data_IF_997526203714
#
_entry.id   IF_997526203714
#
_cell.length_a   1.000
_cell.length_b   1.000
_cell.length_c   1.000
_cell.angle_alpha   90.00
_cell.angle_beta   90.00
_cell.angle_gamma   90.00
#
_symmetry.space_group_name_H-M   'P 1'
#
loop_
_entity.id
_entity.type
_entity.pdbx_description
1 polymer ?
#
# COMPACT_ATOMS: atom_id res chain seq x y z
N UNK A 1 -34.56 -84.60 -19.03
CA UNK A 1 -35.50 -82.70 -19.09
C UNK A 1 -35.46 -81.86 -17.81
N UNK A 2 -33.91 -82.09 -17.54
CA UNK A 2 -33.74 -81.75 -16.49
C UNK A 2 -32.38 -81.33 -16.19
N UNK A 3 -31.29 -81.19 -17.39
CA UNK A 3 -29.81 -80.50 -17.36
C UNK A 3 -30.06 -79.38 -17.74
N UNK A 4 -30.59 -79.06 -19.31
CA UNK A 4 -30.73 -77.29 -19.52
C UNK A 4 -31.00 -76.43 -18.75
N UNK A 5 -31.93 -76.56 -17.21
CA UNK A 5 -32.54 -75.41 -16.96
C UNK A 5 -30.91 -75.22 -15.95
N UNK A 6 -30.56 -76.23 -15.06
CA UNK A 6 -29.62 -76.17 -14.14
C UNK A 6 -28.22 -75.00 -15.07
N UNK A 7 -27.89 -75.39 -16.56
CA UNK A 7 -26.78 -74.19 -17.18
C UNK A 7 -27.72 -73.04 -17.42
N UNK A 8 -28.85 -72.82 -17.83
CA UNK A 8 -29.59 -72.02 -18.34
C UNK A 8 -29.80 -70.66 -16.70
N UNK A 9 -30.18 -71.24 -15.83
CA UNK A 9 -30.00 -70.90 -14.26
C UNK A 9 -28.43 -70.47 -13.72
N UNK A 10 -27.15 -70.78 -14.21
CA UNK A 10 -25.94 -70.86 -13.88
C UNK A 10 -25.15 -69.57 -15.17
N UNK A 11 -25.66 -69.29 -16.22
CA UNK A 11 -25.03 -68.71 -17.12
C UNK A 11 -26.25 -67.10 -16.94
N UNK A 12 -28.18 -67.26 -16.84
CA UNK A 12 -28.59 -65.94 -16.14
C UNK A 12 -27.61 -65.20 -14.63
N UNK A 13 -27.26 -66.29 -13.63
CA UNK A 13 -26.39 -65.43 -12.69
C UNK A 13 -25.33 -65.17 -13.06
N UNK A 14 -24.76 -65.69 -13.85
CA UNK A 14 -23.45 -65.35 -14.23
C UNK A 14 -23.80 -63.69 -15.37
N UNK A 15 -24.39 -63.74 -16.20
CA UNK A 15 -25.16 -62.48 -16.66
C UNK A 15 -25.47 -61.07 -15.61
N UNK A 16 -26.26 -61.61 -14.63
CA UNK A 16 -26.79 -60.43 -13.83
C UNK A 16 -26.17 -60.42 -12.64
N UNK A 17 -24.53 -60.95 -11.93
CA UNK A 17 -23.62 -60.71 -11.81
C UNK A 17 -22.70 -59.81 -12.61
N UNK A 18 -22.67 -60.07 -13.97
CA UNK A 18 -21.53 -59.32 -14.42
C UNK A 18 -22.48 -57.71 -14.74
N UNK A 19 -23.94 -57.76 -14.87
CA UNK A 19 -24.36 -56.26 -15.22
C UNK A 19 -24.47 -55.69 -13.66
N UNK A 20 -24.19 -56.26 -12.70
CA UNK A 20 -23.84 -55.41 -11.35
C UNK A 20 -22.40 -54.98 -11.39
N UNK A 21 -21.58 -55.49 -11.31
CA UNK A 21 -20.24 -54.98 -11.47
C UNK A 21 -19.61 -54.05 -12.52
N UNK A 22 -20.38 -53.81 -13.81
CA UNK A 22 -20.46 -53.32 -14.90
C UNK A 22 -21.23 -51.97 -14.36
N UNK A 23 -21.95 -51.93 -13.45
CA UNK A 23 -22.92 -51.02 -13.07
C UNK A 23 -21.98 -49.94 -11.71
N UNK A 24 -21.27 -50.78 -10.99
CA UNK A 24 -20.68 -50.28 -9.83
C UNK A 24 -19.39 -49.67 -10.20
N UNK A 25 -18.87 -50.32 -11.71
CA UNK A 25 -17.74 -49.52 -12.21
C UNK A 25 -18.26 -48.50 -12.41
N UNK A 26 -19.03 -47.99 -13.62
CA UNK A 26 -19.76 -47.00 -14.14
C UNK A 26 -19.83 -45.65 -12.59
N UNK A 27 -20.62 -46.63 -11.75
CA UNK A 27 -20.55 -45.43 -10.72
C UNK A 27 -19.87 -44.51 -9.59
N UNK A 28 -18.91 -45.27 -9.94
CA UNK A 28 -16.96 -45.27 -9.35
C UNK A 28 -16.65 -44.32 -10.56
N UNK A 29 -17.01 -44.35 -11.71
CA UNK A 29 -15.95 -43.70 -12.93
C UNK A 29 -16.45 -42.02 -12.44
N UNK A 30 -17.96 -42.59 -12.52
CA UNK A 30 -18.70 -41.04 -12.37
C UNK A 30 -18.44 -40.44 -11.37
N UNK A 31 -18.24 -40.40 -10.08
CA UNK A 31 -18.07 -40.32 -8.93
C UNK A 31 -16.58 -39.85 -9.11
N UNK A 32 -15.33 -39.96 -9.53
CA UNK A 32 -14.01 -39.89 -9.72
C UNK A 32 -14.27 -38.18 -10.46
N UNK A 33 -14.95 -38.46 -11.54
CA UNK A 33 -14.98 -37.16 -12.92
C UNK A 33 -15.39 -35.88 -12.02
N UNK A 34 -16.77 -36.51 -11.20
CA UNK A 34 -17.99 -35.36 -10.34
C UNK A 34 -16.61 -34.86 -9.78
N UNK A 35 -15.95 -35.42 -8.48
CA UNK A 35 -14.47 -35.00 -7.87
C UNK A 35 -13.94 -33.75 -8.63
N UNK A 36 -13.35 -34.73 -9.72
CA UNK A 36 -12.33 -33.77 -10.30
C UNK A 36 -12.87 -32.39 -11.02
N UNK A 37 -13.84 -32.49 -11.14
CA UNK A 37 -14.77 -31.34 -11.89
C UNK A 37 -15.15 -30.12 -10.70
N UNK A 38 -15.48 -30.84 -9.48
CA UNK A 38 -15.44 -30.07 -8.38
C UNK A 38 -13.78 -29.19 -8.06
N UNK A 39 -13.10 -30.18 -7.69
CA UNK A 39 -11.73 -29.77 -7.71
C UNK A 39 -11.62 -28.77 -8.78
N UNK A 40 -11.92 -28.76 -10.00
CA UNK A 40 -11.31 -28.26 -10.82
C UNK A 40 -11.99 -26.40 -10.76
N UNK A 41 -13.38 -26.67 -10.81
CA UNK A 41 -14.61 -25.79 -10.07
C UNK A 41 -13.68 -24.72 -8.91
N UNK A 42 -13.28 -25.48 -7.78
CA UNK A 42 -12.82 -24.93 -6.60
C UNK A 42 -11.35 -23.75 -6.68
N UNK A 43 -10.50 -24.76 -7.21
CA UNK A 43 -9.27 -23.96 -7.91
C UNK A 43 -9.54 -22.88 -9.00
N UNK A 44 -10.50 -23.36 -9.98
CA UNK A 44 -10.81 -22.09 -10.67
C UNK A 44 -11.76 -20.54 -9.53
N UNK A 45 -12.25 -21.22 -8.70
CA UNK A 45 -12.90 -19.89 -7.81
C UNK A 45 -11.65 -19.26 -7.36
N UNK A 46 -11.21 -20.17 -6.86
CA UNK A 46 -10.01 -19.63 -5.63
C UNK A 46 -8.54 -18.77 -6.93
N UNK A 47 -7.97 -19.20 -8.08
CA UNK A 47 -7.81 -18.58 -9.19
C UNK A 47 -8.19 -16.99 -8.84
N UNK A 48 -9.34 -16.55 -9.51
CA UNK A 48 -10.15 -15.99 -9.43
C UNK A 48 -10.11 -15.16 -8.44
N UNK A 49 -10.15 -15.51 -7.23
CA UNK A 49 -10.29 -14.53 -6.28
C UNK A 49 -8.63 -14.12 -5.49
N UNK A 50 -7.86 -14.60 -6.29
CA UNK A 50 -6.54 -14.02 -5.97
C UNK A 50 -5.99 -13.45 -7.05
N UNK A 51 -6.55 -13.53 -8.20
CA UNK A 51 -6.65 -12.60 -9.28
C UNK A 51 -7.46 -10.81 -8.90
N UNK A 52 -8.37 -11.15 -7.90
CA UNK A 52 -9.19 -10.14 -7.27
C UNK A 52 -8.42 -9.35 -6.75
N UNK A 53 -7.45 -9.87 -5.55
CA UNK A 53 -6.55 -9.67 -4.49
C UNK A 53 -5.74 -9.26 -5.43
N UNK A 54 -5.02 -9.53 -6.31
CA UNK A 54 -3.75 -8.75 -6.43
C UNK A 54 -4.40 -7.75 -7.02
N UNK A 55 -5.22 -7.66 -8.65
CA UNK A 55 -5.61 -6.20 -8.44
C UNK A 55 -5.72 -4.92 -7.53
N UNK A 56 -6.77 -5.25 -6.54
CA UNK A 56 -7.12 -4.39 -5.71
C UNK A 56 -5.64 -3.69 -4.66
N UNK A 57 -4.74 -4.91 -4.25
CA UNK A 57 -3.34 -4.29 -4.03
C UNK A 57 -2.32 -3.46 -4.90
N UNK A 58 -2.47 -4.17 -6.19
CA UNK A 58 -1.83 -3.16 -7.38
C UNK A 58 -2.86 -1.69 -7.06
N UNK A 59 -4.21 -1.75 -7.40
CA UNK A 59 -4.41 -0.50 -7.51
C UNK A 59 -4.51 0.86 -5.64
N UNK A 60 -4.27 0.56 -5.41
CA UNK A 60 -4.08 0.38 -3.64
C UNK A 60 -2.40 1.14 -3.62
N UNK A 61 -1.43 0.50 -3.90
CA UNK A 61 -0.38 0.85 -4.41
C UNK A 61 0.40 2.13 -5.46
N UNK A 62 -1.05 2.18 -6.24
CA UNK A 62 -0.85 3.25 -7.22
C UNK A 62 -1.13 4.31 -6.59
N UNK A 63 -2.57 4.08 -5.98
CA UNK A 63 -3.26 5.11 -5.07
C UNK A 63 -2.46 5.98 -4.46
N UNK A 64 -1.43 5.33 -3.64
CA UNK A 64 -0.56 5.84 -2.08
C UNK A 64 0.85 6.20 -3.23
N UNK A 65 1.12 5.78 -4.04
CA UNK A 65 2.22 6.53 -5.05
C UNK A 65 1.88 7.91 -5.70
N UNK A 66 0.61 7.78 -5.81
CA UNK A 66 -0.28 8.92 -6.16
C UNK A 66 -0.06 10.08 -5.24
N UNK A 67 -0.82 10.10 -4.13
CA UNK A 67 -0.53 10.95 -3.21
C UNK A 67 0.48 11.18 -2.52
N UNK A 68 1.47 10.36 -2.24
CA UNK A 68 2.83 10.10 -1.65
C UNK A 68 3.22 11.48 -2.77
N UNK A 69 3.77 11.16 -4.34
CA UNK A 69 3.68 12.49 -5.31
C UNK A 69 3.51 13.98 -4.88
N UNK A 70 1.95 14.01 -4.24
CA UNK A 70 1.31 15.21 -4.51
C UNK A 70 2.06 15.54 -3.00
N UNK A 71 2.13 14.75 -2.13
CA UNK A 71 2.11 15.48 -0.70
C UNK A 71 4.29 15.96 -0.90
N UNK A 72 4.76 15.53 -1.74
CA UNK A 72 6.34 15.92 -2.38
C UNK A 72 6.06 17.46 -2.76
N UNK A 73 5.17 16.98 -4.06
CA UNK A 73 5.05 18.48 -4.65
C UNK A 73 4.27 19.52 -3.97
N UNK A 74 3.63 19.16 -2.94
CA UNK A 74 3.13 20.21 -1.66
C UNK A 74 4.22 20.85 -0.98
N UNK A 75 5.05 20.15 -0.31
CA UNK A 75 6.32 20.25 0.47
C UNK A 75 7.02 21.29 -0.46
N UNK A 76 7.68 20.83 -1.37
CA UNK A 76 8.36 21.44 -2.65
C UNK A 76 7.87 22.91 -2.68
N UNK A 77 6.70 23.16 -2.69
CA UNK A 77 5.72 24.37 -2.80
C UNK A 77 5.55 25.31 -1.70
N UNK A 78 5.24 24.72 -0.67
CA UNK A 78 5.34 25.30 0.79
C UNK A 78 7.16 25.69 0.69
N UNK A 79 8.16 25.51 0.36
CA UNK A 79 9.24 24.98 0.68
C UNK A 79 9.48 26.42 0.14
N UNK A 80 9.50 26.34 -1.07
CA UNK A 80 9.67 27.37 -1.72
C UNK A 80 9.31 28.87 -1.58
N UNK A 81 8.05 29.06 -1.35
CA UNK A 81 6.84 30.24 -0.98
C UNK A 81 7.25 31.05 0.00
N UNK A 82 7.96 29.77 1.18
CA UNK A 82 8.94 30.47 2.33
C UNK A 82 9.96 31.21 2.40
N UNK A 83 10.69 30.20 1.19
CA UNK A 83 11.88 30.30 1.27
C UNK A 83 12.18 32.06 0.59
N UNK A 84 10.96 32.09 -0.68
CA UNK A 84 10.79 33.69 -1.18
C UNK A 84 10.71 34.67 0.10
N UNK A 85 10.26 34.77 0.96
CA UNK A 85 9.16 35.61 1.92
C UNK A 85 10.95 35.73 3.08
N UNK A 86 11.51 34.96 3.39
CA UNK A 86 12.54 34.89 4.13
C UNK A 86 13.36 35.40 3.42
N UNK A 87 14.00 35.39 2.38
CA UNK A 87 15.09 35.79 1.14
C UNK A 87 14.79 37.68 1.58
N UNK A 88 13.65 38.26 1.79
CA UNK A 88 13.65 39.59 1.70
C UNK A 88 13.38 40.31 2.96
N UNK A 89 13.34 39.20 3.91
CA UNK A 89 12.87 39.55 5.91
C UNK A 89 13.74 39.54 6.66
N UNK A 90 14.94 37.90 6.28
CA UNK A 90 15.89 37.64 6.70
C UNK A 90 17.49 38.31 6.67
N UNK A 91 18.10 38.96 8.08
CA UNK A 91 19.44 39.03 8.08
C UNK A 91 20.30 37.60 8.51
N UNK A 92 21.30 37.64 7.84
CA UNK A 92 22.19 36.62 7.81
C UNK A 92 22.53 36.75 9.30
N UNK A 93 23.27 37.63 9.53
CA UNK A 93 23.83 37.03 11.21
C UNK A 93 22.91 36.97 12.00
N UNK A 94 22.10 37.83 11.94
CA UNK A 94 20.58 36.76 12.99
C UNK A 94 20.11 35.74 13.35
N UNK A 95 19.92 35.30 11.48
CA UNK A 95 19.72 34.02 11.49
C UNK A 95 21.21 32.61 11.80
N UNK A 96 22.38 33.16 11.62
CA UNK A 96 23.16 32.49 12.02
C UNK A 96 23.34 32.25 13.10
N UNK A 97 22.83 33.42 14.06
CA UNK A 97 22.75 33.55 15.71
C UNK A 97 22.18 32.27 16.42
N UNK A 98 20.71 32.55 15.64
CA UNK A 98 19.94 31.73 15.85
C UNK A 98 19.91 30.26 15.70
N UNK A 99 20.66 29.83 14.98
CA UNK A 99 20.83 28.35 14.34
C UNK A 99 22.57 28.33 14.61
N UNK A 100 22.64 28.80 15.25
CA UNK A 100 24.40 28.56 16.66
C UNK A 100 23.46 27.95 17.66
N UNK A 101 22.56 28.86 18.11
CA UNK A 101 21.76 27.85 18.97
C UNK A 101 21.28 26.29 18.94
N UNK A 102 20.82 26.48 18.04
CA UNK A 102 20.03 24.93 17.30
C UNK A 102 21.32 23.71 17.35
N UNK A 103 22.28 23.90 16.71
CA UNK A 103 23.38 22.80 17.03
C UNK A 103 24.64 23.29 16.90
N UNK A 104 25.40 22.74 17.37
CA UNK A 104 27.28 22.77 16.96
C UNK A 104 27.20 22.39 15.55
N UNK A 105 26.54 21.16 15.17
CA UNK A 105 26.96 20.90 13.92
C UNK A 105 26.24 21.77 12.63
N UNK A 106 25.39 22.66 13.05
CA UNK A 106 24.77 23.49 12.11
C UNK A 106 24.93 25.09 11.95
N UNK A 107 26.07 25.23 13.15
CA UNK A 107 26.66 26.37 13.17
C UNK A 107 27.98 26.36 12.86
N UNK A 108 28.73 25.42 12.39
CA UNK A 108 29.35 24.83 11.40
C UNK A 108 29.47 24.83 10.09
N UNK A 109 28.33 24.65 9.58
CA UNK A 109 27.33 24.41 7.92
C UNK A 109 27.14 26.05 7.74
N UNK A 110 26.73 26.97 8.73
CA UNK A 110 26.30 28.28 8.52
C UNK A 110 27.29 29.19 8.58
N UNK A 111 28.21 28.50 9.17
CA UNK A 111 29.05 29.71 9.59
C UNK A 111 29.60 30.45 7.89
N UNK A 112 30.08 29.80 6.91
CA UNK A 112 31.04 29.84 5.88
C UNK A 112 29.71 30.21 5.08
N UNK A 113 28.45 30.31 5.38
CA UNK A 113 27.40 31.08 4.57
C UNK A 113 27.27 32.41 4.12
N UNK A 114 27.33 33.16 3.06
CA UNK A 114 27.16 34.25 2.79
C UNK A 114 25.87 35.23 2.50
N UNK A 115 25.15 34.41 2.50
CA UNK A 115 23.70 34.62 2.04
C UNK A 115 22.67 33.71 2.73
N UNK A 116 21.23 34.38 2.72
CA UNK A 116 20.20 33.62 3.55
C UNK A 116 19.68 32.95 2.63
N UNK A 117 20.34 32.18 1.11
CA UNK A 117 19.84 31.00 0.16
C UNK A 117 20.41 30.04 0.70
N UNK A 118 21.88 30.37 0.87
CA UNK A 118 23.18 29.03 1.55
C UNK A 118 22.32 29.22 2.61
N UNK A 119 22.05 29.21 3.61
CA UNK A 119 21.87 29.25 4.87
C UNK A 119 20.48 28.13 5.04
N UNK A 120 19.53 28.73 4.40
CA UNK A 120 18.03 27.84 4.12
C UNK A 120 18.15 26.63 3.34
N UNK A 121 19.41 26.37 2.33
CA UNK A 121 19.61 25.26 1.63
C UNK A 121 19.99 24.12 3.23
N UNK A 122 20.87 24.76 3.47
CA UNK A 122 21.11 23.64 4.97
C UNK A 122 19.91 23.59 5.77
N UNK A 123 19.10 24.54 6.22
CA UNK A 123 17.64 24.41 6.78
C UNK A 123 16.88 22.86 6.24
N UNK A 124 16.76 23.46 4.76
CA UNK A 124 16.17 22.43 3.95
C UNK A 124 16.61 20.96 4.03
N UNK A 125 17.81 21.07 4.57
CA UNK A 125 18.73 19.45 4.36
C UNK A 125 18.57 18.43 5.89
N UNK A 126 18.34 19.88 6.96
CA UNK A 126 17.62 18.83 8.26
C UNK A 126 15.83 18.44 8.28
N UNK A 127 15.16 19.52 7.62
CA UNK A 127 14.00 19.05 7.54
C UNK A 127 13.58 18.16 6.32
N UNK A 128 12.45 17.53 6.86
CA UNK A 128 12.17 16.22 6.21
C UNK A 128 10.40 16.29 5.63
N UNK A 129 9.77 15.69 4.83
CA UNK A 129 8.47 15.74 4.51
C UNK A 129 7.39 15.62 5.96
N UNK A 130 8.36 15.61 7.07
CA UNK A 130 7.23 15.01 8.28
C UNK A 130 8.02 16.18 9.36
N UNK A 131 8.78 16.26 9.44
CA UNK A 131 9.47 17.42 10.62
C UNK A 131 10.08 18.45 9.75
N UNK A 132 9.15 19.13 10.19
CA UNK A 132 9.76 20.97 9.32
C UNK A 132 9.73 21.85 10.48
N UNK A 133 10.18 21.66 11.99
CA UNK A 133 10.09 21.84 12.91
C UNK A 133 10.87 23.38 13.04
N UNK A 134 12.21 22.92 12.58
CA UNK A 134 13.46 24.08 12.41
C UNK A 134 12.69 25.39 11.72
N UNK A 135 11.96 25.13 9.89
CA UNK A 135 11.49 25.99 9.61
C UNK A 135 10.37 26.49 10.08
N UNK A 136 9.66 25.88 11.00
CA UNK A 136 8.92 26.48 11.75
C UNK A 136 9.09 27.82 12.63
N UNK A 137 9.97 26.92 13.24
CA UNK A 137 10.89 28.18 14.43
C UNK A 137 11.14 28.91 13.90
N UNK A 138 12.10 29.26 12.65
CA UNK A 138 12.88 30.61 12.05
C UNK A 138 11.29 31.35 11.20
N UNK A 139 10.27 31.16 11.30
CA UNK A 139 9.17 31.59 10.59
C UNK A 139 8.34 31.90 11.62
N UNK A 140 8.22 31.39 13.18
CA UNK A 140 7.21 32.23 14.13
C UNK A 140 7.18 33.42 13.92
N UNK A 141 7.87 34.59 13.86
CA UNK A 141 7.46 36.24 13.90
C UNK A 141 7.57 36.81 12.23
N UNK A 142 7.51 35.59 11.45
CA UNK A 142 6.52 36.17 10.33
C UNK A 142 5.63 35.37 9.77
N UNK A 143 4.20 36.06 9.72
CA UNK A 143 3.15 35.67 9.69
C UNK A 143 2.42 35.18 8.80
N UNK A 144 2.91 35.90 7.28
CA UNK A 144 3.02 35.45 6.21
C UNK A 144 3.46 34.43 5.58
N UNK A 145 4.89 33.82 6.19
CA UNK A 145 5.20 32.75 6.37
C UNK A 145 5.09 31.68 6.34
N UNK A 146 4.14 31.86 8.12
CA UNK A 146 3.19 30.76 8.69
C UNK A 146 2.51 30.46 8.26
N UNK A 147 1.45 30.77 7.73
CA UNK A 147 0.68 30.77 6.62
C UNK A 147 0.92 29.02 5.70
N UNK A 148 1.70 29.37 5.00
CA UNK A 148 2.28 28.32 4.18
C UNK A 148 2.94 27.04 4.94
N UNK A 149 3.18 27.24 6.11
CA UNK A 149 3.53 25.88 7.05
C UNK A 149 2.22 25.35 7.72
N UNK A 150 1.28 26.02 8.00
CA UNK A 150 0.44 25.69 8.41
C UNK A 150 -0.91 24.76 7.70
N UNK A 151 -0.89 25.53 6.35
CA UNK A 151 -1.13 25.27 5.29
C UNK A 151 -0.65 23.53 4.98
N UNK A 152 0.05 23.92 4.65
CA UNK A 152 1.54 22.23 4.21
C UNK A 152 0.61 21.26 5.78
N UNK A 153 1.03 21.79 6.73
CA UNK A 153 0.78 20.77 8.08
C UNK A 153 -1.02 20.27 7.87
N UNK A 154 -1.63 21.09 7.48
CA UNK A 154 -3.16 20.26 7.78
C UNK A 154 -2.84 19.86 6.52
N UNK A 155 -2.64 20.19 5.36
CA UNK A 155 -2.64 18.76 4.17
C UNK A 155 -2.22 17.46 4.53
N UNK A 156 -0.64 17.77 5.43
CA UNK A 156 -0.28 16.55 5.68
C UNK A 156 -0.88 15.64 6.77
N UNK A 157 -1.59 16.38 7.18
CA UNK A 157 -2.61 15.46 8.21
C UNK A 157 -3.74 14.86 8.08
N UNK A 158 -4.34 15.82 6.66
CA UNK A 158 -5.75 14.87 5.62
C UNK A 158 -4.60 13.86 4.95
N UNK A 159 -3.51 14.00 4.77
CA UNK A 159 -2.88 12.62 4.03
C UNK A 159 -2.85 11.65 5.23
N UNK A 160 -2.19 11.82 6.23
CA UNK A 160 -1.67 10.46 7.13
C UNK A 160 -3.35 9.90 7.15
N UNK A 161 -4.56 10.64 7.40
CA UNK A 161 -5.82 10.36 7.45
C UNK A 161 -6.15 9.20 6.35
N UNK A 162 -5.91 9.57 5.34
CA UNK A 162 -5.77 9.15 4.24
C UNK A 162 -5.11 7.70 3.85
N UNK A 163 -3.89 7.80 4.05
CA UNK A 163 -3.33 6.41 4.24
C UNK A 163 -3.96 5.64 4.98
N UNK A 164 -4.05 6.28 6.48
CA UNK A 164 -4.46 5.23 8.33
C UNK A 164 -5.60 4.49 7.42
N UNK A 165 -6.88 5.48 6.65
CA UNK A 165 -8.19 4.84 6.59
C UNK A 165 -7.41 3.24 4.77
N UNK A 166 -7.12 3.65 4.19
CA UNK A 166 -6.70 2.52 3.01
C UNK A 166 -5.98 1.39 3.95
N UNK A 167 -4.91 1.48 4.81
CA UNK A 167 -4.01 0.60 5.45
C UNK A 167 -5.03 -0.39 6.41
N UNK A 168 -5.88 0.38 7.15
CA UNK A 168 -7.12 0.06 7.73
C UNK A 168 -8.43 -1.25 6.79
N UNK A 169 -8.50 -0.67 5.60
CA UNK A 169 -9.12 -1.52 4.76
C UNK A 169 -8.29 -2.85 3.71
N UNK A 170 -6.69 -2.43 4.25
CA UNK A 170 -6.27 -3.77 3.66
C UNK A 170 -5.85 -4.97 4.75
N UNK A 171 -5.60 -4.52 5.83
CA UNK A 171 -5.82 -5.35 7.57
C UNK A 171 -7.49 -6.11 7.44
N UNK A 172 -8.35 -5.63 6.34
CA UNK A 172 -9.41 -6.10 7.10
C UNK A 172 -9.93 -6.78 5.82
N UNK A 173 -9.59 -6.58 5.04
CA UNK A 173 -9.30 -7.60 3.82
C UNK A 173 -8.83 -8.91 3.62
N UNK A 174 -7.41 -8.97 4.27
CA UNK A 174 -6.72 -9.71 4.77
C UNK A 174 -7.30 -10.42 5.78
N UNK A 175 -8.20 -10.15 6.37
CA UNK A 175 -9.24 -11.02 7.73
C UNK A 175 -10.28 -12.00 6.73
N UNK A 176 -10.25 -11.64 5.74
CA UNK A 176 -11.62 -12.74 4.54
C UNK A 176 -11.00 -13.54 4.27
N UNK A 177 -10.15 -13.85 4.23
CA UNK A 177 -8.74 -15.11 3.16
C UNK A 177 -8.47 -16.45 4.29
#
# INVERSE_FOLDING_TARGET
MYHWDKLYWMILRSIFLLLKLVRIMMYKIILVLMKSRHQLMLNLSHLVLLMEQLLVTHLLNLYHLKNFKSMKTSYTRMFYDVNKILKGKLDVNDIKEFLSYYSVTFRKKVEQCSDISSILHHVKDECSLTDIELLHSIVEEIAEAKEYIETYRAELKEFYKSISVSLCLEENLALFL
#
